data_IF_484535139115
#
_entry.id   IF_484535139115
#
_cell.length_a   1.000
_cell.length_b   1.000
_cell.length_c   1.000
_cell.angle_alpha   90.00
_cell.angle_beta   90.00
_cell.angle_gamma   90.00
#
_symmetry.space_group_name_H-M   'P 1'
#
loop_
_entity.id
_entity.type
_entity.pdbx_description
1 polymer ?
#
# COMPACT_ATOMS: atom_id res chain seq x y z
N UNK A 1 4.62 23.33 -27.06
CA UNK A 1 4.52 23.01 -25.24
C UNK A 1 5.95 22.62 -24.51
N UNK A 2 5.94 23.30 -23.44
CA UNK A 2 7.01 23.63 -23.16
C UNK A 2 7.65 21.95 -22.15
N UNK A 3 9.02 21.77 -21.79
CA UNK A 3 9.53 20.13 -21.74
C UNK A 3 8.96 19.98 -20.49
N UNK A 4 8.83 20.79 -19.74
CA UNK A 4 7.89 20.42 -18.16
C UNK A 4 6.41 20.19 -18.93
N UNK A 5 6.05 21.05 -19.17
CA UNK A 5 4.27 20.51 -19.32
C UNK A 5 4.08 19.10 -20.16
N UNK A 6 5.27 18.99 -21.28
CA UNK A 6 4.97 17.20 -21.75
C UNK A 6 5.27 16.38 -20.70
N UNK A 7 6.58 16.33 -19.64
CA UNK A 7 5.97 15.96 -18.74
C UNK A 7 5.43 15.76 -17.48
N UNK A 8 4.87 16.62 -17.16
CA UNK A 8 3.32 16.63 -16.31
C UNK A 8 2.21 16.02 -17.22
N UNK A 9 1.77 16.10 -18.26
CA UNK A 9 0.77 15.02 -19.00
C UNK A 9 1.55 13.64 -18.91
N UNK A 10 2.20 13.37 -19.17
CA UNK A 10 2.95 12.07 -18.80
C UNK A 10 2.65 11.68 -18.19
N UNK A 11 2.93 12.43 -16.51
CA UNK A 11 2.79 11.85 -15.20
C UNK A 11 1.76 11.84 -14.86
N UNK A 12 0.51 12.51 -15.87
CA UNK A 12 -0.76 12.35 -15.09
C UNK A 12 -1.23 11.09 -16.18
N UNK A 13 -1.00 10.83 -16.80
CA UNK A 13 -1.39 9.41 -17.72
C UNK A 13 -1.03 8.41 -16.95
N UNK A 14 0.33 8.65 -16.26
CA UNK A 14 0.78 7.33 -15.59
C UNK A 14 -0.04 7.14 -14.16
N UNK A 15 -0.62 8.25 -14.03
CA UNK A 15 -1.35 8.00 -12.81
C UNK A 15 -2.46 7.17 -13.31
N UNK A 16 -3.55 7.81 -14.06
CA UNK A 16 -4.45 7.52 -14.65
C UNK A 16 -4.09 5.79 -15.05
N UNK A 17 -3.60 5.27 -16.08
CA UNK A 17 -3.08 4.03 -16.94
C UNK A 17 -2.75 2.96 -15.11
N UNK A 18 -2.13 3.44 -13.93
CA UNK A 18 -1.94 2.81 -12.97
C UNK A 18 -2.92 2.24 -11.92
N UNK A 19 -3.83 3.63 -12.34
CA UNK A 19 -4.77 3.18 -11.30
C UNK A 19 -6.01 1.89 -11.76
N UNK A 20 -5.68 1.75 -12.87
CA UNK A 20 -6.50 0.44 -13.69
C UNK A 20 -6.06 -1.02 -12.50
N UNK A 21 -4.79 -0.88 -12.31
CA UNK A 21 -4.01 -1.83 -11.61
C UNK A 21 -4.18 -2.42 -10.26
N UNK A 22 -5.00 -1.07 -9.94
CA UNK A 22 -5.14 -1.44 -8.29
C UNK A 22 -5.69 -2.98 -7.57
N UNK A 23 -6.76 -3.43 -8.27
CA UNK A 23 -6.84 -5.13 -8.08
C UNK A 23 -5.78 -6.25 -7.63
N UNK A 24 -4.44 -5.64 -8.69
CA UNK A 24 -3.23 -6.63 -9.13
C UNK A 24 -2.38 -6.27 -8.03
N UNK A 25 -2.41 -5.41 -6.85
CA UNK A 25 -2.04 -5.13 -5.59
C UNK A 25 -2.30 -6.83 -4.53
N UNK A 26 -0.80 -7.71 -5.00
CA UNK A 26 -1.22 -8.81 -4.34
C UNK A 26 0.61 -9.60 -4.59
N UNK A 27 0.69 -10.30 -3.78
CA UNK A 27 1.96 -10.80 -3.84
C UNK A 27 2.56 -11.28 -5.00
N UNK A 28 1.75 -12.30 -5.83
CA UNK A 28 2.09 -13.17 -6.74
C UNK A 28 2.16 -12.03 -8.48
N UNK A 29 1.23 -10.95 -8.41
CA UNK A 29 1.08 -9.81 -9.43
C UNK A 29 1.76 -8.70 -9.53
N UNK A 30 2.12 -8.26 -8.01
CA UNK A 30 2.74 -6.87 -7.72
C UNK A 30 4.05 -6.76 -8.55
N UNK A 31 5.25 -7.81 -8.69
CA UNK A 31 6.04 -7.39 -8.94
C UNK A 31 6.24 -7.58 -10.62
N UNK A 32 4.93 -7.74 -11.88
CA UNK A 32 4.54 -8.23 -13.00
C UNK A 32 4.01 -6.91 -13.62
N UNK A 33 3.30 -6.26 -12.06
CA UNK A 33 2.80 -4.95 -12.59
C UNK A 33 3.50 -4.10 -12.57
N UNK A 34 4.81 -4.04 -11.93
CA UNK A 34 5.76 -3.20 -11.60
C UNK A 34 6.67 -3.18 -12.61
N UNK A 35 7.11 -4.50 -13.02
CA UNK A 35 7.87 -4.96 -14.52
C UNK A 35 7.49 -3.91 -15.60
N UNK A 36 6.14 -4.24 -15.70
CA UNK A 36 5.34 -3.61 -16.57
C UNK A 36 5.09 -1.93 -16.86
N UNK A 37 5.13 -1.85 -15.68
CA UNK A 37 5.24 -0.06 -15.20
C UNK A 37 6.64 0.83 -15.95
N UNK A 38 7.99 -0.35 -14.98
CA UNK A 38 9.23 -0.10 -15.54
C UNK A 38 9.14 0.33 -16.95
N UNK A 39 9.02 -0.55 -18.22
CA UNK A 39 9.19 -0.88 -19.22
C UNK A 39 8.28 0.63 -19.77
N UNK A 40 7.07 0.75 -19.61
CA UNK A 40 6.24 1.74 -20.20
C UNK A 40 6.32 2.80 -20.07
N UNK A 41 6.72 3.16 -18.47
CA UNK A 41 7.58 4.44 -18.62
C UNK A 41 9.05 4.74 -18.64
N UNK A 42 9.60 4.10 -18.99
CA UNK A 42 11.24 4.01 -18.63
C UNK A 42 11.33 5.26 -19.41
N UNK A 43 11.25 5.64 -20.34
CA UNK A 43 11.37 7.55 -20.98
C UNK A 43 10.84 7.99 -20.30
N UNK A 44 9.94 8.02 -19.59
CA UNK A 44 9.15 9.27 -18.80
C UNK A 44 10.34 9.44 -17.66
N UNK A 45 10.29 8.70 -16.63
CA UNK A 45 11.43 8.64 -15.91
C UNK A 45 12.85 9.18 -16.12
N UNK A 46 13.36 8.72 -17.48
CA UNK A 46 14.64 9.40 -17.32
C UNK A 46 14.31 10.55 -18.50
N UNK A 47 13.17 11.33 -18.85
CA UNK A 47 13.38 12.62 -19.09
C UNK A 47 12.78 13.40 -18.23
N UNK A 48 12.67 12.76 -17.13
CA UNK A 48 12.33 13.60 -15.82
C UNK A 48 14.13 13.76 -15.23
N UNK A 49 14.77 12.28 -15.05
CA UNK A 49 16.13 12.67 -14.46
C UNK A 49 16.68 14.18 -15.60
N UNK A 50 16.63 14.07 -16.82
CA UNK A 50 17.50 14.61 -17.45
C UNK A 50 17.14 16.10 -17.21
N UNK A 51 15.89 16.54 -17.42
CA UNK A 51 15.34 17.70 -17.19
C UNK A 51 15.46 18.23 -15.54
N UNK A 52 16.21 17.13 -15.02
CA UNK A 52 16.96 18.07 -13.62
C UNK A 52 18.34 17.97 -14.02
N UNK A 53 18.89 17.17 -14.48
CA UNK A 53 20.61 17.57 -14.67
C UNK A 53 20.88 18.45 -15.59
N UNK A 54 20.24 19.30 -16.63
CA UNK A 54 19.82 20.43 -17.72
C UNK A 54 19.31 21.31 -16.83
N UNK A 55 18.54 21.30 -15.70
CA UNK A 55 18.19 22.89 -14.54
C UNK A 55 19.58 22.99 -13.89
N UNK A 56 19.73 24.22 -13.65
CA UNK A 56 20.51 24.82 -12.65
C UNK A 56 20.00 24.13 -11.24
N UNK A 57 20.85 23.79 -10.64
CA UNK A 57 20.47 23.68 -9.36
C UNK A 57 19.51 24.28 -8.03
N UNK A 58 20.29 25.85 -8.23
CA UNK A 58 18.70 26.88 -8.09
C UNK A 58 17.59 26.93 -8.22
N UNK A 59 17.49 26.57 -9.39
CA UNK A 59 16.67 26.68 -10.53
C UNK A 59 15.81 24.98 -9.92
N UNK A 60 16.22 23.73 -9.60
CA UNK A 60 15.72 22.83 -9.18
C UNK A 60 14.27 22.49 -8.48
N UNK A 61 14.70 23.59 -7.41
CA UNK A 61 13.06 23.47 -6.28
C UNK A 61 11.87 24.32 -7.11
N UNK A 62 12.05 24.49 -7.92
CA UNK A 62 10.80 25.98 -8.81
C UNK A 62 10.17 24.36 -9.47
N UNK A 63 11.25 23.48 -10.48
CA UNK A 63 11.03 22.32 -11.21
C UNK A 63 10.31 21.83 -10.33
N UNK A 64 11.03 21.07 -9.08
CA UNK A 64 10.83 20.10 -8.35
C UNK A 64 8.79 20.76 -7.74
N UNK A 65 8.44 21.78 -7.29
CA UNK A 65 7.03 22.06 -7.24
C UNK A 65 6.50 21.93 -8.95
N UNK A 66 6.83 22.69 -9.73
CA UNK A 66 6.10 22.35 -10.73
C UNK A 66 5.60 20.89 -11.26
N UNK A 67 6.49 19.92 -11.07
CA UNK A 67 6.23 18.44 -11.55
C UNK A 67 5.57 17.87 -10.33
N UNK A 68 5.88 18.47 -9.24
CA UNK A 68 4.49 17.70 -7.95
C UNK A 68 3.65 17.94 -8.14
N UNK A 69 2.94 19.09 -8.46
CA UNK A 69 1.85 19.44 -8.71
C UNK A 69 0.94 18.93 -9.69
N UNK A 70 1.91 18.11 -10.43
CA UNK A 70 1.09 17.88 -11.80
C UNK A 70 -0.29 16.87 -11.45
N UNK A 71 0.39 15.31 -10.79
CA UNK A 71 -0.73 14.49 -10.66
C UNK A 71 -1.87 14.59 -9.44
N UNK A 72 -1.10 15.29 -8.42
CA UNK A 72 -2.17 15.92 -7.52
C UNK A 72 -3.36 17.05 -8.03
N UNK A 73 -2.79 17.70 -8.82
CA UNK A 73 -4.19 18.91 -9.49
C UNK A 73 -4.79 17.60 -9.76
N UNK A 74 -4.53 17.06 -11.18
CA UNK A 74 -5.11 16.31 -11.69
C UNK A 74 -6.38 15.36 -11.00
N UNK A 75 -5.63 14.78 -10.16
CA UNK A 75 -6.59 13.71 -9.45
C UNK A 75 -7.40 14.41 -8.69
N UNK A 76 -7.16 15.49 -8.24
CA UNK A 76 -7.96 16.61 -7.46
C UNK A 76 -9.09 17.13 -8.16
N UNK A 77 -9.11 17.14 -9.28
CA UNK A 77 -10.08 18.08 -10.65
C UNK A 77 -10.92 16.53 -11.00
N UNK A 78 -10.20 15.41 -11.49
CA UNK A 78 -11.05 13.84 -11.60
C UNK A 78 -11.91 14.00 -10.70
N UNK A 79 -11.58 14.15 -8.60
CA UNK A 79 -12.24 14.04 -7.73
C UNK A 79 -13.17 14.72 -7.38
N UNK A 80 -13.19 15.41 -8.42
CA UNK A 80 -14.43 16.70 -7.73
C UNK A 80 -15.60 16.27 -9.05
N UNK A 81 -15.45 15.89 -10.08
CA UNK A 81 -15.85 15.06 -11.18
C UNK A 81 -17.28 13.83 -10.48
N UNK A 82 -16.33 13.01 -9.18
CA UNK A 82 -16.80 11.72 -8.70
C UNK A 82 -18.38 12.03 -8.22
N UNK A 83 -19.03 11.41 -8.32
CA UNK A 83 -20.58 11.36 -7.89
C UNK A 83 -19.70 10.92 -5.86
N UNK A 84 -20.92 11.86 -5.06
CA UNK A 84 -20.30 11.45 -3.50
C UNK A 84 -20.41 10.32 -2.97
N UNK A 85 -21.23 9.47 -3.51
CA UNK A 85 -21.77 7.75 -3.16
C UNK A 85 -20.39 7.08 -3.17
N UNK A 86 -20.15 7.58 -4.70
CA UNK A 86 -18.29 6.56 -5.11
C UNK A 86 -17.08 7.05 -4.49
N UNK A 87 -17.24 8.53 -3.95
CA UNK A 87 -15.80 9.27 -3.41
C UNK A 87 -15.21 7.96 -2.41
N UNK A 88 -15.62 7.77 -2.07
CA UNK A 88 -15.26 6.68 -0.52
C UNK A 88 -14.05 5.29 -1.23
N UNK A 89 -14.93 4.70 -2.40
CA UNK A 89 -13.87 3.80 -3.11
C UNK A 89 -12.85 4.36 -3.88
N UNK A 90 -13.08 5.19 -4.62
CA UNK A 90 -12.14 5.99 -5.40
C UNK A 90 -11.03 6.79 -4.52
N UNK A 91 -11.44 7.19 -3.00
CA UNK A 91 -10.16 7.72 -2.36
C UNK A 91 -8.86 6.42 -1.83
N UNK A 92 -10.13 4.95 -2.10
CA UNK A 92 -8.69 4.19 -1.75
C UNK A 92 -8.10 3.42 -2.68
N UNK A 93 -8.82 3.99 -4.22
CA UNK A 93 -8.37 3.06 -5.20
C UNK A 93 -7.03 4.42 -6.08
N UNK A 94 -7.17 5.89 -5.83
CA UNK A 94 -5.89 7.01 -5.76
C UNK A 94 -5.12 6.68 -4.59
N UNK A 95 -5.18 6.43 -3.50
CA UNK A 95 -4.02 6.11 -2.53
C UNK A 95 -3.50 5.29 -2.91
N UNK A 96 -4.47 4.13 -3.33
CA UNK A 96 -3.59 3.01 -3.31
C UNK A 96 -2.62 3.45 -4.38
N UNK A 97 -2.91 3.49 -5.79
CA UNK A 97 -2.04 3.90 -6.77
C UNK A 97 -0.96 4.43 -6.84
N UNK A 98 -1.22 5.59 -6.00
CA UNK A 98 -0.33 6.59 -5.71
C UNK A 98 1.31 5.76 -4.69
N UNK A 99 0.81 5.22 -3.42
CA UNK A 99 1.54 3.92 -2.75
C UNK A 99 2.28 3.60 -3.65
N UNK A 100 1.63 2.72 -4.23
CA UNK A 100 1.89 1.34 -4.58
C UNK A 100 2.77 0.97 -5.67
N UNK A 101 2.38 2.47 -6.99
CA UNK A 101 2.66 2.30 -8.26
C UNK A 101 3.17 3.63 -8.81
N UNK A 102 3.23 4.28 -8.69
CA UNK A 102 3.42 6.16 -9.00
C UNK A 102 4.26 6.32 -8.05
N UNK A 103 4.74 6.58 -7.01
CA UNK A 103 5.68 7.04 -6.33
C UNK A 103 6.47 5.78 -6.21
N UNK A 104 6.83 4.28 -6.10
CA UNK A 104 7.24 3.26 -6.13
C UNK A 104 8.06 3.54 -7.54
N UNK A 105 7.69 4.00 -8.86
CA UNK A 105 8.36 3.88 -10.30
C UNK A 105 9.11 5.53 -10.30
N UNK A 106 8.60 6.13 -9.81
CA UNK A 106 9.00 7.56 -10.03
C UNK A 106 10.74 7.40 -9.43
N UNK A 107 10.23 6.67 -8.09
CA UNK A 107 11.59 6.42 -7.14
C UNK A 107 12.16 6.02 -6.87
N UNK A 108 12.49 4.64 -8.10
CA UNK A 108 13.35 3.51 -8.16
C UNK A 108 14.22 3.98 -8.47
N UNK A 109 14.88 4.84 -9.39
CA UNK A 109 16.65 5.25 -9.59
C UNK A 109 17.40 5.50 -8.62
N UNK A 110 16.66 6.12 -7.28
CA UNK A 110 17.44 6.00 -6.39
C UNK A 110 17.75 8.10 -6.36
N UNK A 111 17.50 8.46 -7.73
CA UNK A 111 18.07 10.20 -8.10
C UNK A 111 17.10 10.90 -7.00
N UNK A 112 18.09 11.58 -6.37
CA UNK A 112 17.91 12.44 -5.63
C UNK A 112 17.06 13.61 -5.68
N UNK A 113 16.86 13.95 -6.88
CA UNK A 113 15.52 14.88 -7.20
C UNK A 113 14.27 13.60 -7.81
N UNK A 114 14.47 12.93 -8.22
CA UNK A 114 13.10 11.91 -8.35
C UNK A 114 12.65 11.52 -6.96
N UNK A 115 13.82 11.51 -6.00
CA UNK A 115 13.57 10.97 -4.47
C UNK A 115 12.42 12.44 -3.89
N UNK A 116 13.19 14.17 -3.86
CA UNK A 116 12.10 14.64 -3.48
C UNK A 116 11.76 15.60 -4.41
N UNK A 117 10.94 15.26 -5.63
CA UNK A 117 9.98 15.27 -6.12
C UNK A 117 8.83 14.40 -6.16
N UNK A 118 8.90 12.81 -5.72
CA UNK A 118 7.89 12.26 -4.99
C UNK A 118 7.49 12.21 -3.73
N UNK A 119 8.54 13.12 -2.72
CA UNK A 119 8.22 13.45 -1.68
C UNK A 119 7.49 14.68 -1.23
N UNK A 120 7.93 15.60 -2.42
CA UNK A 120 6.94 17.18 -2.41
C UNK A 120 5.63 16.33 -3.42
N UNK A 121 5.66 15.78 -3.96
CA UNK A 121 3.91 15.16 -4.52
C UNK A 121 3.13 14.68 -3.59
N UNK A 122 3.97 13.87 -2.33
CA UNK A 122 2.85 13.41 -1.76
C UNK A 122 2.70 14.59 -0.22
N UNK A 123 3.37 15.17 -0.12
CA UNK A 123 2.70 16.40 0.69
C UNK A 123 1.71 17.44 0.35
N UNK A 124 1.96 17.74 -1.05
CA UNK A 124 1.07 18.01 -1.70
C UNK A 124 -0.53 17.53 -1.84
N UNK A 125 -0.39 16.06 -2.50
CA UNK A 125 -1.08 15.43 -2.16
C UNK A 125 -2.46 15.30 -1.00
N UNK A 126 -1.21 15.23 0.49
CA UNK A 126 -2.24 15.15 1.86
C UNK A 126 -2.41 17.05 2.31
N UNK A 127 -1.83 17.77 2.11
CA UNK A 127 -2.08 18.89 2.36
C UNK A 127 -3.55 19.63 1.05
N UNK A 128 -3.58 18.88 -0.12
CA UNK A 128 -4.97 19.02 -0.64
C UNK A 128 -6.22 18.40 -0.20
N UNK A 129 -5.70 17.35 0.58
CA UNK A 129 -7.23 16.67 1.06
C UNK A 129 -7.70 15.91 -0.52
N UNK A 130 -7.10 15.66 -1.13
CA UNK A 130 -7.50 15.00 -2.11
C UNK A 130 -8.53 13.55 -1.90
N UNK A 131 -8.03 12.92 -0.98
CA UNK A 131 -8.43 11.74 0.26
C UNK A 131 -8.31 11.88 1.29
N UNK A 132 -9.49 11.42 1.83
CA UNK A 132 -9.50 11.01 3.26
C UNK A 132 -8.71 10.29 3.78
N UNK A 133 -7.47 9.59 3.11
CA UNK A 133 -6.57 9.03 3.80
C UNK A 133 -5.24 9.52 3.62
N UNK A 134 -4.71 9.14 4.62
CA UNK A 134 -2.72 9.75 4.91
C UNK A 134 -2.28 9.42 3.42
N UNK A 135 -1.98 9.76 2.61
CA UNK A 135 -0.62 9.22 1.79
C UNK A 135 0.78 8.91 1.94
N UNK A 136 1.49 7.40 1.78
CA UNK A 136 2.44 6.79 2.94
C UNK A 136 3.30 7.19 1.66
N UNK A 137 4.84 7.90 1.51
CA UNK A 137 6.06 7.66 0.84
C UNK A 137 6.38 6.34 0.85
N UNK A 138 6.15 5.17 -0.04
CA UNK A 138 6.72 4.45 -0.41
C UNK A 138 7.65 3.62 -0.93
N UNK A 139 8.99 2.72 -1.14
CA UNK A 139 9.80 2.59 -2.18
C UNK A 139 8.97 0.74 -2.58
N UNK A 140 9.35 0.72 -3.58
CA UNK A 140 9.25 -0.45 -4.54
C UNK A 140 10.28 -1.41 -3.58
N UNK A 141 11.06 -1.76 -2.78
CA UNK A 141 11.88 -2.66 -2.09
C UNK A 141 11.10 -2.59 -0.50
N UNK A 142 10.53 -1.52 -0.34
CA UNK A 142 9.98 -2.05 0.45
C UNK A 142 8.50 -2.40 0.72
N UNK A 143 8.16 -2.24 -0.65
CA UNK A 143 6.69 -3.14 -0.50
C UNK A 143 7.21 -4.23 -0.86
N UNK A 144 7.62 -4.71 -1.95
CA UNK A 144 8.61 -6.39 -2.17
C UNK A 144 8.86 -6.85 -1.29
N UNK A 145 9.83 -6.51 -0.72
CA UNK A 145 10.67 -6.83 0.65
C UNK A 145 8.93 -6.94 1.91
N UNK A 146 8.66 -6.03 2.05
CA UNK A 146 6.86 -6.32 2.58
C UNK A 146 6.41 -7.93 2.48
N UNK A 147 5.89 -8.05 0.71
CA UNK A 147 5.90 -9.67 0.59
C UNK A 147 6.50 -11.07 1.01
N UNK A 148 7.70 -10.69 0.80
CA UNK A 148 9.00 -11.56 1.17
C UNK A 148 8.85 -11.94 2.67
N UNK A 149 8.80 -10.51 4.01
CA UNK A 149 8.35 -11.23 4.99
C UNK A 149 7.47 -12.26 5.29
N UNK A 150 8.09 -13.31 5.79
CA UNK A 150 6.70 -14.30 6.21
C UNK A 150 6.42 -14.42 7.67
N UNK A 151 5.62 -13.02 7.98
CA UNK A 151 5.45 -12.57 9.16
C UNK A 151 3.84 -12.59 8.71
N UNK A 152 3.19 -12.75 10.20
CA UNK A 152 1.71 -12.65 10.01
C UNK A 152 1.49 -10.89 9.76
N UNK A 153 1.33 -10.90 8.69
CA UNK A 153 0.98 -9.14 8.80
C UNK A 153 0.30 -8.57 9.69
N UNK A 154 -1.14 -9.10 9.61
CA UNK A 154 -2.01 -8.51 10.32
C UNK A 154 -1.72 -8.60 11.55
N UNK A 155 -1.49 -9.56 11.96
CA UNK A 155 -1.22 -9.75 13.82
C UNK A 155 -0.24 -8.92 14.14
N UNK A 156 0.83 -8.89 13.41
CA UNK A 156 2.15 -7.74 13.28
C UNK A 156 1.87 -6.57 13.66
N UNK A 157 0.79 -6.53 12.77
CA UNK A 157 0.47 -4.66 12.49
C UNK A 157 -0.39 -4.59 14.15
N UNK A 158 -0.98 -5.32 14.42
CA UNK A 158 -1.86 -5.13 15.24
C UNK A 158 -0.99 -4.85 17.12
N UNK A 159 0.38 -5.98 17.02
CA UNK A 159 1.29 -6.12 18.04
C UNK A 159 1.79 -4.99 18.27
N UNK A 160 1.97 -4.64 17.09
CA UNK A 160 2.87 -2.60 16.71
C UNK A 160 2.27 -1.93 17.24
N UNK A 161 1.05 -2.16 16.84
CA UNK A 161 0.14 -0.90 17.58
C UNK A 161 0.01 -1.01 18.68
N UNK A 162 0.05 -2.14 19.62
CA UNK A 162 -0.01 -2.04 20.79
C UNK A 162 1.52 -1.88 21.59
N UNK A 163 2.18 -1.38 21.36
CA UNK A 163 3.73 -0.65 21.39
C UNK A 163 4.24 -2.63 21.65
N UNK A 164 3.47 -3.55 21.34
CA UNK A 164 4.47 -4.95 21.57
C UNK A 164 5.96 -5.57 20.77
N UNK A 165 6.84 -5.91 20.93
CA UNK A 165 8.09 -6.42 19.83
C UNK A 165 7.40 -8.02 19.16
N UNK A 166 8.43 -7.61 18.23
CA UNK A 166 7.93 -8.95 17.37
C UNK A 166 7.93 -10.23 18.05
N UNK A 167 8.69 -10.81 19.02
CA UNK A 167 8.80 -11.90 19.41
C UNK A 167 7.93 -11.96 21.02
N UNK A 168 6.92 -10.87 20.97
CA UNK A 168 6.11 -10.97 22.15
C UNK A 168 5.27 -12.26 22.26
N UNK A 169 4.77 -12.79 23.49
CA UNK A 169 3.63 -13.83 23.31
C UNK A 169 2.46 -13.94 22.48
N UNK A 170 2.04 -13.62 22.39
CA UNK A 170 1.15 -13.65 21.12
C UNK A 170 1.54 -14.01 19.82
N UNK A 171 2.35 -13.17 19.14
CA UNK A 171 2.95 -13.27 17.81
C UNK A 171 3.56 -15.08 17.87
N UNK A 172 4.56 -14.85 18.69
CA UNK A 172 4.99 -16.63 18.75
C UNK A 172 3.73 -17.57 19.04
N UNK A 173 2.49 -17.17 19.58
CA UNK A 173 1.64 -18.29 19.59
C UNK A 173 0.77 -18.38 18.34
N UNK A 174 0.51 -17.57 17.06
CA UNK A 174 0.24 -17.51 15.98
C UNK A 174 0.76 -18.13 15.34
N UNK A 175 2.50 -17.52 15.49
CA UNK A 175 3.35 -18.37 14.05
C UNK A 175 3.44 -19.51 14.63
N UNK A 176 3.68 -20.21 15.92
CA UNK A 176 3.35 -21.63 16.26
C UNK A 176 1.93 -22.42 15.93
N UNK A 177 1.06 -21.87 15.98
CA UNK A 177 -0.67 -22.38 15.06
C UNK A 177 -0.30 -22.26 13.86
N UNK A 178 0.21 -21.76 12.84
CA UNK A 178 0.53 -21.64 11.78
C UNK A 178 1.14 -22.46 11.47
N UNK A 179 2.63 -22.81 12.01
CA UNK A 179 3.54 -23.72 11.67
C UNK A 179 2.97 -24.84 12.29
N UNK A 180 2.78 -25.25 13.09
CA UNK A 180 2.25 -26.86 13.91
C UNK A 180 0.85 -27.07 13.47
N UNK A 181 0.60 -26.45 12.88
CA UNK A 181 -1.62 -26.32 12.82
C UNK A 181 -1.66 -26.30 11.53
N UNK A 182 -1.67 -25.52 10.75
CA UNK A 182 -1.91 -24.80 9.51
C UNK A 182 -1.47 -25.44 8.25
N UNK A 183 0.04 -25.69 8.41
CA UNK A 183 1.43 -25.71 7.24
C UNK A 183 0.81 -27.40 7.24
N UNK A 184 0.20 -28.37 7.86
CA UNK A 184 0.20 -30.06 8.47
C UNK A 184 -0.63 -30.29 7.08
N UNK A 185 -1.66 -29.63 6.42
CA UNK A 185 -2.20 -29.91 5.63
C UNK A 185 -2.35 -29.27 3.74
N UNK A 186 -2.81 -29.43 3.21
CA UNK A 186 -2.55 -28.67 1.92
C UNK A 186 -3.55 -27.77 2.03
N UNK A 187 -4.92 -28.39 2.80
CA UNK A 187 -6.23 -27.00 2.92
C UNK A 187 -5.30 -25.48 3.83
N UNK A 188 -5.06 -26.34 5.06
CA UNK A 188 -4.50 -25.05 5.45
C UNK A 188 -3.59 -24.35 5.14
N UNK A 189 -2.50 -24.95 4.17
CA UNK A 189 -1.56 -23.99 3.32
C UNK A 189 -1.98 -23.41 2.49
N UNK A 190 -2.94 -24.03 1.97
CA UNK A 190 -3.82 -22.66 0.56
C UNK A 190 -4.33 -21.98 1.66
N UNK A 191 -4.81 -22.06 2.97
CA UNK A 191 -5.81 -20.37 3.20
C UNK A 191 -4.33 -19.83 3.56
N UNK A 192 -3.65 -20.26 4.95
CA UNK A 192 -2.10 -19.23 4.62
C UNK A 192 -1.60 -18.73 3.49
N UNK A 193 -1.61 -19.02 2.61
CA UNK A 193 -1.06 -18.19 0.83
C UNK A 193 -2.04 -17.57 0.53
N UNK A 194 -3.71 -17.95 0.58
CA UNK A 194 -4.30 -16.69 0.65
C UNK A 194 -4.29 -15.57 1.30
N UNK A 195 -4.01 -15.68 2.56
CA UNK A 195 -3.75 -14.65 3.82
C UNK A 195 -2.31 -13.91 3.43
N UNK A 196 -1.13 -14.46 2.99
CA UNK A 196 -0.16 -13.50 2.64
C UNK A 196 -0.78 -12.78 1.39
N UNK A 197 -1.62 -13.43 0.08
CA UNK A 197 -2.03 -12.40 -0.73
C UNK A 197 -2.39 -10.96 -0.97
N UNK A 198 -3.29 -11.40 0.46
CA UNK A 198 -4.48 -10.35 0.97
C UNK A 198 -3.69 -8.87 2.17
N UNK A 199 -3.14 -10.01 2.52
CA UNK A 199 -3.18 -9.22 3.88
C UNK A 199 -2.35 -8.08 3.90
N UNK A 200 -1.07 -8.30 3.40
CA UNK A 200 0.10 -6.68 3.10
C UNK A 200 -0.75 -5.51 2.55
N UNK A 201 -1.63 -5.97 1.48
CA UNK A 201 -2.95 -4.59 1.40
C UNK A 201 -4.01 -3.90 2.16
N UNK A 202 -4.46 -4.82 3.16
CA UNK A 202 -5.05 -4.83 4.03
C UNK A 202 -4.83 -4.28 5.11
N UNK A 203 -3.53 -4.10 5.70
CA UNK A 203 -2.68 -3.57 6.80
C UNK A 203 -2.24 -2.12 6.09
N UNK A 204 -1.65 -2.02 5.01
CA UNK A 204 -1.26 -0.66 3.98
C UNK A 204 -2.90 0.37 4.07
N UNK A 205 -3.77 -0.66 3.54
CA UNK A 205 -5.22 0.51 3.84
C UNK A 205 -5.45 1.21 5.27
N UNK A 206 -5.25 0.24 6.24
CA UNK A 206 -5.68 0.44 7.73
C UNK A 206 -4.77 1.54 8.21
N UNK A 207 -3.62 1.44 7.41
CA UNK A 207 -2.06 2.38 7.97
C UNK A 207 -2.67 4.11 7.18
N UNK A 208 -2.75 4.21 6.10
CA UNK A 208 -3.75 5.25 5.75
C UNK A 208 -4.89 5.62 6.40
N UNK A 209 -5.80 5.40 7.34
CA UNK A 209 -6.64 5.42 7.89
C UNK A 209 -6.20 6.64 8.77
N UNK A 210 -6.65 7.83 9.37
CA UNK A 210 -6.76 8.28 10.85
C UNK A 210 -7.19 7.25 11.94
N UNK A 211 -7.90 6.74 11.66
CA UNK A 211 -8.59 5.75 12.73
C UNK A 211 -7.61 4.53 12.84
N UNK A 212 -6.83 4.29 12.46
CA UNK A 212 -5.79 3.25 12.14
C UNK A 212 -6.08 2.62 13.94
N UNK A 213 -5.17 3.17 14.58
CA UNK A 213 -5.07 2.82 15.78
C UNK A 213 -6.07 2.18 16.38
N UNK A 214 -7.25 2.78 16.20
CA UNK A 214 -8.98 2.17 17.05
C UNK A 214 -9.30 0.94 16.13
N UNK A 215 -8.99 0.85 14.56
CA UNK A 215 -9.58 -0.49 13.90
C UNK A 215 -8.49 -1.58 14.31
N UNK A 216 -7.01 -1.73 14.73
CA UNK A 216 -6.54 -2.33 15.36
C UNK A 216 -6.64 -2.78 16.55
N UNK A 217 -7.33 -1.82 17.43
CA UNK A 217 -7.79 -2.51 19.01
C UNK A 217 -9.09 -3.04 18.74
N UNK A 218 -10.31 -3.12 17.50
CA UNK A 218 -11.22 -4.02 16.79
C UNK A 218 -10.34 -5.22 16.31
N UNK A 219 -9.72 -5.63 15.98
CA UNK A 219 -9.40 -6.89 15.14
C UNK A 219 -8.75 -7.50 16.69
N UNK A 220 -7.81 -6.68 17.34
CA UNK A 220 -7.19 -7.76 18.74
C UNK A 220 -8.56 -7.80 19.21
N UNK A 221 -9.65 -6.68 19.87
CA UNK A 221 -10.74 -7.49 20.66
C UNK A 221 -11.67 -8.84 20.04
N UNK A 222 -12.09 -8.81 18.88
CA UNK A 222 -12.98 -9.07 17.96
C UNK A 222 -12.45 -10.69 17.38
N UNK A 223 -11.36 -10.68 16.86
CA UNK A 223 -10.56 -11.88 16.37
C UNK A 223 -9.24 -12.35 17.60
N UNK A 224 -8.19 -11.46 17.22
CA UNK A 224 -7.03 -11.77 17.70
C UNK A 224 -7.12 -12.57 19.14
N UNK A 225 -7.63 -11.73 20.62
CA UNK A 225 -7.64 -12.46 21.46
C UNK A 225 -8.69 -13.41 22.08
N UNK A 226 -9.86 -13.61 21.11
CA UNK A 226 -10.52 -15.29 21.14
C UNK A 226 -9.66 -16.29 20.52
N UNK A 227 -8.91 -16.12 19.12
CA UNK A 227 -8.13 -16.90 18.51
C UNK A 227 -6.57 -17.61 19.81
N UNK A 228 -6.60 -16.73 20.63
CA UNK A 228 -5.38 -16.80 21.73
C UNK A 228 -5.85 -17.43 22.89
N UNK A 229 -7.20 -17.34 23.24
CA UNK A 229 -8.04 -18.28 24.20
C UNK A 229 -8.08 -19.90 23.50
N UNK A 230 -8.35 -19.74 22.27
CA UNK A 230 -8.71 -21.15 21.56
C UNK A 230 -7.45 -21.51 21.57
N UNK A 231 -6.52 -21.19 21.24
CA UNK A 231 -4.39 -21.67 20.94
C UNK A 231 -4.44 -22.29 22.04
N UNK A 232 -4.59 -21.83 23.32
CA UNK A 232 -4.18 -21.74 25.00
C UNK A 232 -4.81 -23.78 25.15
N UNK A 233 -6.40 -23.82 25.01
CA UNK A 233 -6.98 -24.66 24.97
C UNK A 233 -7.00 -25.36 24.08
N UNK A 234 -6.21 -25.20 22.95
CA UNK A 234 -5.45 -26.35 22.10
C UNK A 234 -6.74 -26.91 20.85
N UNK A 235 -7.95 -25.74 21.04
CA UNK A 235 -8.56 -25.90 19.95
C UNK A 235 -8.63 -25.29 18.65
N UNK A 236 -7.26 -26.02 18.15
CA UNK A 236 -6.92 -25.45 16.73
C UNK A 236 -7.94 -25.40 15.45
N UNK A 237 -9.08 -26.13 15.53
CA UNK A 237 -9.91 -26.11 14.16
C UNK A 237 -10.94 -25.21 14.28
N UNK A 238 -11.60 -24.64 15.45
CA UNK A 238 -12.04 -23.40 16.18
C UNK A 238 -11.22 -22.55 15.84
N UNK A 239 -10.15 -22.18 16.37
CA UNK A 239 -8.93 -21.11 16.03
C UNK A 239 -8.98 -20.83 14.50
N UNK A 240 -8.53 -21.90 13.84
CA UNK A 240 -8.57 -21.76 12.56
C UNK A 240 -9.90 -21.37 11.87
N UNK A 241 -11.53 -21.57 12.31
CA UNK A 241 -12.73 -20.83 11.24
C UNK A 241 -12.71 -19.46 11.92
N UNK A 242 -12.22 -19.49 13.23
CA UNK A 242 -12.12 -17.89 13.52
C UNK A 242 -11.23 -16.94 12.71
N UNK A 243 -9.90 -17.39 12.58
CA UNK A 243 -8.97 -16.55 11.93
C UNK A 243 -9.36 -16.71 9.95
N UNK A 244 -10.10 -17.54 9.89
CA UNK A 244 -10.64 -17.16 8.42
C UNK A 244 -11.67 -16.22 8.12
N UNK A 245 -12.34 -16.55 9.10
CA UNK A 245 -13.51 -15.72 9.28
C UNK A 245 -13.33 -14.09 9.32
N UNK A 246 -11.89 -13.73 10.53
CA UNK A 246 -11.45 -12.28 10.41
C UNK A 246 -10.40 -11.85 9.03
N UNK A 247 -9.57 -12.62 8.53
CA UNK A 247 -9.11 -12.35 7.38
C UNK A 247 -10.52 -12.03 6.21
N UNK A 248 -11.65 -13.03 5.83
CA UNK A 248 -12.36 -12.63 4.87
C UNK A 248 -13.25 -11.59 4.82
N UNK A 249 -13.52 -11.36 6.22
CA UNK A 249 -14.45 -9.78 6.58
C UNK A 249 -13.51 -8.87 6.19
N UNK A 250 -12.39 -9.08 6.74
CA UNK A 250 -11.16 -7.57 6.29
C UNK A 250 -11.02 -7.47 4.67
N UNK A 251 -10.88 -8.57 4.27
CA UNK A 251 -10.57 -8.79 2.64
C UNK A 251 -11.85 -7.60 2.12
N UNK A 252 -12.76 -8.51 2.73
CA UNK A 252 -14.28 -7.99 2.08
C UNK A 252 -14.57 -6.34 2.18
N UNK A 253 -14.01 -5.72 3.30
CA UNK A 253 -14.18 -4.49 4.28
C UNK A 253 -12.91 -3.46 3.71
N UNK A 254 -12.22 -3.88 3.07
CA UNK A 254 -10.75 -2.97 2.53
C UNK A 254 -10.77 -3.13 1.33
N UNK A 255 -10.52 -4.30 0.76
CA UNK A 255 -10.22 -4.88 -0.69
C UNK A 255 -10.94 -4.66 -1.73
N UNK A 256 -12.61 -4.93 -1.42
CA UNK A 256 -13.60 -4.76 -2.18
C UNK A 256 -14.59 -3.48 -1.89
N UNK A 257 -14.58 -3.21 -1.42
CA UNK A 257 -15.74 -2.25 -0.57
C UNK A 257 -15.84 -1.33 -1.98
#
# INVERSE_FOLDING_TARGET
MDRTDTLSEELTVLFDEMLAYGKEFRRKTYAGVMEYARERYAHTVDAVIECFADTPEEERGALTERLAQAIPEHAYEKMQSVKKRNRDRMYVDYNMNMAVYVVPLLNESKDKNCVALTERMVELWNEKGITNMRLMHSTYDEIAGGFERKLCYITTAVCENKGKPDDCYELRSFRSFRDSYMLRTPEGQSLVDEYYEVAPGIVMLINMRQDAPEIYDGIYKEYLEPCLGLIEERRYESCREHYVSMVRELKEKYLYA
#
